data_IF_505675359836
#
_entry.id   IF_505675359836
#
_cell.length_a   1.000
_cell.length_b   1.000
_cell.length_c   1.000
_cell.angle_alpha   90.00
_cell.angle_beta   90.00
_cell.angle_gamma   90.00
#
_symmetry.space_group_name_H-M   'P 1'
#
loop_
_entity.id
_entity.type
_entity.pdbx_description
1 polymer ?
#
# COMPACT_ATOMS: atom_id res chain seq x y z
N UNK A 1 2.74 -8.33 16.80
CA UNK A 1 3.15 -6.94 16.62
C UNK A 1 2.22 -6.66 14.96
N UNK A 2 0.92 -7.26 15.12
CA UNK A 2 0.03 -7.46 13.79
C UNK A 2 0.85 -6.28 12.50
N UNK A 3 1.33 -5.07 12.64
CA UNK A 3 2.11 -3.79 11.87
C UNK A 3 3.30 -4.14 11.74
N UNK A 4 4.48 -4.64 12.62
CA UNK A 4 5.66 -4.90 12.11
C UNK A 4 5.80 -4.82 11.21
N UNK A 5 5.47 -5.86 10.21
CA UNK A 5 6.46 -5.64 9.04
C UNK A 5 6.16 -4.82 7.87
N UNK A 6 4.48 -4.43 8.43
CA UNK A 6 3.69 -3.14 7.45
C UNK A 6 4.67 -1.52 7.97
N UNK A 7 5.02 -1.45 8.70
CA UNK A 7 5.92 -0.79 9.59
C UNK A 7 7.54 -0.86 8.98
N UNK A 8 8.12 -1.88 8.84
CA UNK A 8 8.85 -1.57 8.48
C UNK A 8 9.40 -1.89 7.22
N UNK A 9 8.60 -2.23 5.91
CA UNK A 9 8.24 -2.14 4.78
C UNK A 9 8.26 -0.22 4.85
N UNK A 10 7.71 0.41 5.08
CA UNK A 10 7.27 1.77 5.45
C UNK A 10 8.51 2.40 5.45
N UNK A 11 9.79 2.20 6.51
CA UNK A 11 10.68 2.40 6.84
C UNK A 11 11.78 2.10 6.02
N UNK A 12 11.71 1.29 4.89
CA UNK A 12 12.75 0.71 4.20
C UNK A 12 13.38 1.72 3.48
N UNK A 13 12.92 2.33 2.28
CA UNK A 13 13.29 3.49 1.71
C UNK A 13 14.00 4.63 2.30
N UNK A 14 13.47 5.24 3.72
CA UNK A 14 14.78 5.99 4.78
C UNK A 14 15.73 5.08 5.38
N UNK A 15 15.84 3.85 5.20
CA UNK A 15 16.66 3.22 6.38
C UNK A 15 17.65 2.62 5.29
N UNK A 16 17.41 2.73 3.78
CA UNK A 16 18.12 2.23 2.56
C UNK A 16 18.78 3.85 2.34
N UNK A 17 17.93 4.68 2.31
CA UNK A 17 19.11 6.43 2.21
C UNK A 17 19.92 7.14 3.21
N UNK A 18 19.50 6.30 4.25
CA UNK A 18 20.06 6.81 5.25
C UNK A 18 21.56 5.93 5.30
N UNK A 19 21.49 4.40 5.15
CA UNK A 19 22.66 3.80 4.99
C UNK A 19 23.36 3.93 4.42
N UNK A 20 22.79 4.63 3.02
CA UNK A 20 23.94 4.56 1.86
C UNK A 20 24.42 5.87 2.03
N UNK A 21 24.04 6.94 2.96
CA UNK A 21 24.30 8.08 3.41
C UNK A 21 25.80 8.09 4.50
N UNK A 22 25.12 7.19 5.31
CA UNK A 22 26.31 6.72 6.07
C UNK A 22 28.04 6.03 5.17
N UNK A 23 27.85 5.47 4.38
CA UNK A 23 28.58 4.89 3.52
C UNK A 23 29.11 6.07 2.88
N UNK A 24 28.35 6.90 1.95
CA UNK A 24 29.09 8.11 1.26
C UNK A 24 28.99 9.45 1.97
N UNK A 25 29.74 9.83 3.10
CA UNK A 25 29.41 10.99 3.44
C UNK A 25 30.18 12.17 2.50
N UNK A 26 29.72 13.33 2.04
CA UNK A 26 30.07 14.54 1.49
C UNK A 26 29.47 13.68 -0.18
N UNK A 27 29.41 13.18 -0.31
CA UNK A 27 29.05 12.45 -1.61
C UNK A 27 27.65 12.92 -2.15
N UNK A 28 27.24 13.38 -3.56
CA UNK A 28 26.57 13.28 -4.21
C UNK A 28 25.79 12.71 -4.61
N UNK A 29 24.26 11.94 -4.66
CA UNK A 29 23.79 11.25 -5.59
C UNK A 29 24.27 11.52 -6.97
N UNK A 30 24.98 10.48 -7.65
CA UNK A 30 24.82 10.57 -8.71
C UNK A 30 23.73 10.05 -9.74
N UNK A 31 23.41 10.74 -11.00
CA UNK A 31 22.18 10.67 -11.83
C UNK A 31 22.01 9.50 -12.06
N UNK A 32 22.49 8.28 -11.82
CA UNK A 32 21.81 6.67 -11.96
C UNK A 32 21.54 6.55 -10.55
N UNK A 33 21.58 7.00 -9.43
CA UNK A 33 20.71 6.94 -7.99
C UNK A 33 19.15 7.57 -7.92
N UNK A 34 19.66 8.94 -8.59
CA UNK A 34 18.41 9.44 -8.85
C UNK A 34 17.58 9.01 -9.79
N UNK A 35 17.80 8.33 -11.03
CA UNK A 35 17.43 7.59 -11.43
C UNK A 35 16.43 6.10 -11.24
N UNK A 36 17.22 5.57 -10.44
CA UNK A 36 16.65 4.48 -9.91
C UNK A 36 15.54 4.93 -8.67
N UNK A 37 15.94 5.82 -7.98
CA UNK A 37 14.82 6.46 -7.62
C UNK A 37 13.57 6.72 -7.72
N UNK A 38 13.14 7.73 -9.02
CA UNK A 38 12.62 8.04 -9.72
C UNK A 38 11.91 6.73 -9.88
N UNK A 39 12.39 5.69 -10.90
CA UNK A 39 11.93 4.40 -11.06
C UNK A 39 11.24 3.84 -10.41
N UNK A 40 11.80 3.74 -9.15
CA UNK A 40 11.21 3.72 -7.71
C UNK A 40 10.19 3.71 -7.67
N UNK A 41 9.86 5.26 -7.09
CA UNK A 41 8.28 5.90 -7.09
C UNK A 41 7.43 5.71 -8.33
N UNK A 42 8.18 5.66 -9.49
CA UNK A 42 6.77 5.62 -10.28
C UNK A 42 6.18 4.14 -10.42
N UNK A 43 7.29 3.18 -10.49
CA UNK A 43 6.90 1.83 -9.62
C UNK A 43 5.63 1.39 -8.94
N UNK A 44 5.78 2.55 -7.63
CA UNK A 44 5.23 2.11 -6.69
C UNK A 44 3.70 3.03 -7.14
N UNK A 45 3.59 4.24 -7.67
CA UNK A 45 2.46 4.61 -8.58
C UNK A 45 1.71 3.56 -9.21
N UNK A 46 2.26 3.38 -10.48
CA UNK A 46 1.60 2.31 -11.37
C UNK A 46 1.23 0.62 -10.45
N UNK A 47 1.89 0.58 -9.51
CA UNK A 47 1.44 -0.61 -8.85
C UNK A 47 0.07 -0.35 -8.12
N UNK A 48 -0.10 0.96 -7.24
CA UNK A 48 -1.08 1.52 -6.70
C UNK A 48 -1.83 1.42 -7.67
N UNK A 49 -1.51 2.11 -8.79
CA UNK A 49 -3.41 2.41 -9.81
C UNK A 49 -3.69 1.16 -10.23
N UNK A 50 -2.55 0.11 -10.63
CA UNK A 50 -3.26 -1.60 -10.94
C UNK A 50 -3.86 -2.20 -9.98
N UNK A 51 -3.10 -1.94 -8.75
CA UNK A 51 -4.04 -2.77 -7.23
C UNK A 51 -5.37 -2.27 -7.03
N UNK A 52 -5.42 -0.34 -7.46
CA UNK A 52 -6.89 0.26 -7.64
C UNK A 52 -7.85 -0.15 -8.51
N UNK A 53 -7.51 -0.69 -9.51
CA UNK A 53 -8.14 -0.77 -10.95
C UNK A 53 -8.60 -2.58 -10.70
N UNK A 54 -7.50 -3.26 -10.06
CA UNK A 54 -7.62 -4.78 -9.39
C UNK A 54 -9.00 -4.85 -8.73
N UNK A 55 -8.52 -4.48 -7.55
CA UNK A 55 -9.83 -4.39 -6.37
C UNK A 55 -10.96 -3.83 -6.36
N UNK A 56 -11.46 -2.79 -7.24
CA UNK A 56 -12.46 -2.07 -7.76
C UNK A 56 -13.63 -2.50 -7.72
N UNK A 57 -14.80 -2.36 -7.28
CA UNK A 57 -15.99 -2.88 -7.54
C UNK A 57 -16.06 -2.98 -8.45
N UNK A 58 -16.95 -3.63 -9.04
CA UNK A 58 -17.63 -3.79 -10.57
C UNK A 58 -18.31 -2.33 -11.06
N UNK A 59 -18.41 -2.01 -11.94
CA UNK A 59 -19.65 -0.62 -12.13
C UNK A 59 -20.98 -1.05 -11.85
N UNK A 60 -21.94 -0.52 -11.20
CA UNK A 60 -22.85 -0.90 -10.78
C UNK A 60 -23.23 -2.40 -9.91
N UNK A 61 -22.02 -2.84 -8.90
CA UNK A 61 -22.47 -3.35 -7.72
C UNK A 61 -22.93 -2.65 -6.77
N UNK A 62 -24.38 -2.90 -6.44
CA UNK A 62 -24.88 -2.37 -4.88
C UNK A 62 -23.96 -2.38 -3.87
N UNK A 63 -23.64 -1.32 -3.12
CA UNK A 63 -22.89 -1.43 -1.92
C UNK A 63 -23.87 -1.86 -0.67
N UNK A 64 -23.47 -3.04 -0.27
CA UNK A 64 -23.94 -4.24 0.70
C UNK A 64 -23.23 -4.21 2.19
N UNK A 65 -23.21 -2.64 2.95
CA UNK A 65 -22.88 -2.71 4.11
C UNK A 65 -22.58 -4.09 5.09
N UNK A 66 -21.34 -4.30 5.87
CA UNK A 66 -21.26 -4.96 6.83
C UNK A 66 -22.72 -4.99 7.94
N UNK A 67 -23.04 -5.75 8.60
CA UNK A 67 -23.80 -6.09 9.74
C UNK A 67 -23.11 -6.76 11.02
N UNK A 68 -23.50 -5.74 12.10
CA UNK A 68 -23.55 -6.91 13.58
C UNK A 68 -23.98 -7.92 14.04
N UNK A 69 -23.86 -8.97 14.08
CA UNK A 69 -24.37 -9.68 14.31
C UNK A 69 -25.05 -10.53 15.94
N UNK A 70 -25.83 -10.95 16.26
CA UNK A 70 -26.35 -11.08 17.73
C UNK A 70 -25.23 -10.97 18.64
N UNK A 71 -24.07 -11.81 18.07
CA UNK A 71 -23.32 -12.18 18.87
C UNK A 71 -21.87 -11.01 19.13
N UNK A 72 -22.39 -9.85 18.13
CA UNK A 72 -21.17 -8.98 18.03
C UNK A 72 -19.87 -9.57 16.91
N UNK A 73 -20.55 -10.32 16.17
CA UNK A 73 -19.37 -10.81 15.04
C UNK A 73 -19.53 -9.39 13.90
N UNK A 74 -19.25 -9.35 13.26
CA UNK A 74 -18.97 -8.55 12.10
C UNK A 74 -19.62 -9.77 10.78
N UNK A 75 -20.75 -9.71 10.42
CA UNK A 75 -21.42 -10.74 9.00
C UNK A 75 -20.81 -10.05 7.90
N UNK A 76 -20.35 -9.92 6.51
CA UNK A 76 -20.10 -9.68 5.26
C UNK A 76 -21.53 -9.43 4.82
N UNK A 77 -21.98 -8.43 4.27
CA UNK A 77 -23.27 -7.82 3.52
C UNK A 77 -23.38 -8.72 2.19
N UNK A 78 -24.57 -9.62 2.41
CA UNK A 78 -24.78 -10.36 0.99
C UNK A 78 -25.88 -9.37 0.11
N UNK A 79 -25.95 -9.87 -1.52
CA UNK A 79 -26.94 -9.57 -1.78
C UNK A 79 -28.12 -10.31 -1.62
N UNK A 80 -28.93 -9.38 -1.24
CA UNK A 80 -30.40 -10.06 -0.92
C UNK A 80 -30.61 -10.86 0.29
N UNK A 81 -30.20 -9.62 1.41
CA UNK A 81 -29.81 -10.13 2.72
C UNK A 81 -31.11 -8.54 3.32
N UNK A 82 -31.08 -7.86 2.56
CA UNK A 82 -32.15 -7.13 2.76
C UNK A 82 -33.40 -7.32 2.74
N UNK A 83 -34.36 -7.19 3.80
CA UNK A 83 -35.45 -7.74 4.23
C UNK A 83 -35.88 -6.67 5.13
#
# INVERSE_FOLDING_TARGET
MPYLLEFLLFLLPFAAYALWRWFNPGIEPGPRVVLAGLAGVLLMFLFALWFGLSVSMRPHEAYVPAQLGPDGRVVPGQPGSGR
#
